data_IF_914638256567
#
_entry.id   IF_914638256567
#
_cell.length_a   1.000
_cell.length_b   1.000
_cell.length_c   1.000
_cell.angle_alpha   90.00
_cell.angle_beta   90.00
_cell.angle_gamma   90.00
#
_symmetry.space_group_name_H-M   'P 1'
#
loop_
_entity.id
_entity.type
_entity.pdbx_description
1 polymer ?
#
# COMPACT_ATOMS: atom_id res chain seq x y z
N UNK A 1 35.50 -12.30 37.44
CA UNK A 1 33.74 -12.86 37.11
C UNK A 1 33.82 -11.77 35.72
N UNK A 2 34.04 -12.89 34.40
CA UNK A 2 34.23 -11.94 33.51
C UNK A 2 34.01 -13.02 31.91
N UNK A 3 32.32 -13.38 32.48
CA UNK A 3 31.79 -14.14 31.63
C UNK A 3 30.12 -14.12 31.27
N UNK A 4 30.17 -12.79 31.58
CA UNK A 4 28.52 -12.31 31.38
C UNK A 4 28.04 -11.38 30.56
N UNK A 5 29.00 -10.87 30.33
CA UNK A 5 29.40 -9.11 29.23
C UNK A 5 28.88 -9.88 27.85
N UNK A 6 29.14 -11.18 27.30
CA UNK A 6 29.16 -10.92 25.99
C UNK A 6 28.39 -11.66 25.54
N UNK A 7 27.36 -11.51 26.02
CA UNK A 7 25.81 -12.49 25.26
C UNK A 7 24.79 -11.04 25.14
N UNK A 8 24.93 -10.18 25.73
CA UNK A 8 23.75 -9.05 25.88
C UNK A 8 24.19 -8.22 24.78
N UNK A 9 25.42 -8.27 24.00
CA UNK A 9 25.51 -7.56 22.74
C UNK A 9 25.25 -8.38 21.44
N UNK A 10 24.66 -9.56 21.84
CA UNK A 10 23.70 -9.86 20.51
C UNK A 10 22.82 -10.39 20.40
N UNK A 11 21.40 -9.69 20.83
CA UNK A 11 20.64 -9.48 21.14
C UNK A 11 19.99 -8.37 20.56
N UNK A 12 20.93 -7.24 20.16
CA UNK A 12 20.55 -5.70 19.50
C UNK A 12 20.17 -5.61 18.03
N UNK A 13 20.57 -6.84 17.30
CA UNK A 13 20.85 -6.97 16.25
C UNK A 13 19.88 -7.31 15.27
N UNK A 14 18.82 -8.50 16.16
CA UNK A 14 18.08 -9.68 15.35
C UNK A 14 16.56 -8.74 14.82
N UNK A 15 16.19 -7.69 15.00
CA UNK A 15 14.90 -7.16 14.23
C UNK A 15 14.66 -5.65 13.94
N UNK A 16 15.89 -5.68 13.00
CA UNK A 16 16.22 -5.03 11.86
C UNK A 16 15.13 -4.87 10.29
N UNK A 17 13.61 -4.48 11.12
CA UNK A 17 12.37 -4.28 9.93
C UNK A 17 13.44 -3.56 8.66
N UNK A 18 13.93 -4.06 7.93
CA UNK A 18 14.70 -3.24 6.89
C UNK A 18 13.60 -2.95 5.60
N UNK A 19 13.46 -2.00 5.67
CA UNK A 19 12.65 -1.38 4.74
C UNK A 19 13.78 -0.47 3.62
N UNK A 20 13.57 -0.89 2.44
CA UNK A 20 14.13 -0.52 1.49
C UNK A 20 13.94 0.48 -0.04
N UNK A 21 14.22 1.47 -0.53
CA UNK A 21 13.90 1.85 -1.10
C UNK A 21 13.86 1.14 -2.88
N UNK A 22 13.24 0.74 -3.61
CA UNK A 22 12.95 -0.43 -4.73
C UNK A 22 12.71 -0.25 -6.15
N UNK A 23 12.14 1.27 -5.84
CA UNK A 23 11.75 2.32 -6.66
C UNK A 23 12.60 2.46 -8.39
N UNK A 24 13.28 1.83 -8.20
CA UNK A 24 14.22 2.11 -9.51
C UNK A 24 14.79 0.87 -9.95
N UNK A 25 14.72 -0.14 -8.75
CA UNK A 25 15.21 -1.56 -8.98
C UNK A 25 14.88 -2.31 -9.95
N UNK A 26 15.02 -2.92 -10.48
CA UNK A 26 14.63 -3.75 -11.82
C UNK A 26 14.53 -5.24 -11.46
N UNK A 27 15.59 -5.76 -9.87
CA UNK A 27 15.35 -7.05 -9.78
C UNK A 27 14.21 -7.29 -9.24
N UNK A 28 13.13 -6.20 -8.66
CA UNK A 28 11.84 -6.74 -8.05
C UNK A 28 11.28 -6.30 -9.05
N UNK A 29 9.95 -7.94 -10.00
CA UNK A 29 9.04 -7.86 -10.50
C UNK A 29 7.71 -6.90 -10.02
N UNK A 30 7.62 -5.99 -10.15
CA UNK A 30 6.02 -5.04 -9.77
C UNK A 30 5.13 -4.43 -10.77
N UNK A 31 4.16 -4.54 -10.72
CA UNK A 31 3.75 -3.76 -11.75
C UNK A 31 3.16 -2.37 -11.64
N UNK A 32 3.87 -1.98 -10.70
CA UNK A 32 3.63 -0.42 -10.85
C UNK A 32 4.83 0.80 -11.28
N UNK A 33 4.84 1.19 -11.74
CA UNK A 33 5.99 2.39 -12.06
C UNK A 33 5.96 4.30 -12.17
N UNK A 34 6.81 4.28 -11.47
CA UNK A 34 7.05 5.97 -10.74
C UNK A 34 6.71 6.56 -11.93
N UNK A 35 6.11 7.53 -11.49
CA UNK A 35 5.49 8.44 -12.31
C UNK A 35 4.59 8.07 -13.65
N UNK A 36 4.24 7.07 -13.18
CA UNK A 36 3.02 6.53 -14.20
C UNK A 36 1.78 6.71 -13.58
N UNK A 37 0.98 7.40 -14.68
CA UNK A 37 -0.62 7.73 -13.42
C UNK A 37 -1.71 6.68 -14.13
N UNK A 38 -1.87 6.10 -13.22
CA UNK A 38 -2.98 4.53 -13.09
C UNK A 38 -4.86 5.28 -12.63
N UNK A 39 -5.55 4.77 -12.90
CA UNK A 39 -6.92 4.63 -13.00
C UNK A 39 -7.84 4.14 -11.86
N UNK A 40 -8.38 4.10 -10.77
CA UNK A 40 -8.68 3.25 -9.82
C UNK A 40 -9.92 2.63 -10.58
N UNK A 41 -9.97 1.40 -10.35
CA UNK A 41 -11.59 0.97 -11.20
C UNK A 41 -13.09 0.76 -10.14
N UNK A 42 -12.66 0.31 -9.19
CA UNK A 42 -13.56 0.64 -7.77
C UNK A 42 -13.56 1.74 -6.84
N UNK A 43 -14.51 1.53 -6.24
CA UNK A 43 -14.42 2.59 -4.89
C UNK A 43 -13.21 2.54 -3.90
N UNK A 44 -12.61 3.03 -3.57
CA UNK A 44 -11.54 2.54 -2.06
C UNK A 44 -12.08 3.69 -1.10
N UNK A 45 -12.05 3.21 -0.28
CA UNK A 45 -11.65 3.76 1.15
C UNK A 45 -10.48 4.96 1.45
N UNK A 46 -10.56 6.14 1.52
CA UNK A 46 -9.67 6.52 1.99
C UNK A 46 -9.41 6.95 3.74
N UNK A 47 -8.31 5.78 4.20
CA UNK A 47 -8.37 5.45 5.21
C UNK A 47 -6.84 6.43 6.38
N UNK A 48 -7.36 6.94 7.32
CA UNK A 48 -5.95 7.37 8.07
C UNK A 48 -5.91 6.13 9.34
N UNK A 49 -4.51 5.99 9.17
CA UNK A 49 -4.33 5.82 10.52
C UNK A 49 -2.58 5.72 10.49
N UNK A 50 -1.32 4.96 10.79
CA UNK A 50 -0.27 5.77 10.90
C UNK A 50 0.43 6.25 9.73
N UNK A 51 -0.39 5.73 8.88
CA UNK A 51 -0.25 6.45 7.16
C UNK A 51 -1.68 6.74 6.69
N UNK A 52 -2.06 7.29 5.74
CA UNK A 52 -2.98 7.29 4.76
C UNK A 52 -2.86 5.95 3.41
N UNK A 53 -3.95 5.48 3.99
CA UNK A 53 -4.10 4.56 2.60
C UNK A 53 -5.47 4.07 1.66
N UNK A 54 -5.22 3.42 0.59
CA UNK A 54 -6.38 2.84 0.09
C UNK A 54 -6.68 2.25 0.19
N UNK A 55 -8.12 1.04 0.96
CA UNK A 55 -8.86 -0.01 0.63
C UNK A 55 -9.77 -0.43 -0.07
N UNK A 56 -10.18 -1.96 -0.26
CA UNK A 56 -11.27 -1.85 -0.78
C UNK A 56 -12.55 -2.48 0.35
N UNK A 57 -13.84 -1.92 -0.15
CA UNK A 57 -14.99 -2.07 0.39
C UNK A 57 -15.19 -3.45 0.71
N UNK A 58 -15.34 -3.98 1.61
CA UNK A 58 -15.70 -5.47 2.22
C UNK A 58 -14.69 -6.21 2.79
N UNK A 59 -13.51 -5.69 2.08
CA UNK A 59 -12.08 -6.13 2.33
C UNK A 59 -11.21 -6.08 3.74
N UNK A 60 -11.42 -6.31 4.77
CA UNK A 60 -11.43 -5.64 6.14
C UNK A 60 -11.63 -4.41 6.53
N UNK A 61 -12.25 -4.02 5.57
CA UNK A 61 -13.16 -2.90 6.00
C UNK A 61 -14.48 -2.56 5.49
N UNK A 62 -15.62 -1.87 6.04
CA UNK A 62 -16.97 -2.11 5.78
C UNK A 62 -17.34 -2.59 4.41
N UNK A 63 -18.38 -2.93 4.27
CA UNK A 63 -18.73 -2.65 3.07
C UNK A 63 -19.97 -1.04 2.97
N UNK A 64 -19.55 -0.98 1.61
CA UNK A 64 -19.94 0.24 1.28
C UNK A 64 -21.31 0.97 1.31
N UNK A 65 -22.17 0.17 1.38
CA UNK A 65 -23.51 0.22 1.72
C UNK A 65 -24.05 0.71 3.25
N UNK A 66 -23.36 -0.35 3.90
CA UNK A 66 -23.67 -0.24 5.11
C UNK A 66 -22.49 0.99 5.97
N UNK A 67 -21.25 1.45 5.14
CA UNK A 67 -20.34 2.95 5.67
C UNK A 67 -21.49 4.17 5.00
N UNK A 68 -22.05 4.06 3.88
CA UNK A 68 -23.13 5.23 3.69
C UNK A 68 -24.38 5.22 4.44
N UNK A 69 -24.68 4.36 4.75
CA UNK A 69 -25.77 4.54 6.10
C UNK A 69 -25.55 4.61 7.96
N UNK A 70 -23.86 4.40 7.99
CA UNK A 70 -23.54 4.47 9.27
C UNK A 70 -21.81 5.14 9.37
N UNK A 71 -21.95 6.18 8.34
CA UNK A 71 -20.15 6.65 8.52
C UNK A 71 -20.18 7.37 9.93
N UNK A 72 -20.93 7.84 10.76
CA UNK A 72 -20.26 7.77 12.20
C UNK A 72 -19.94 6.78 13.12
N UNK A 73 -19.63 5.53 12.25
CA UNK A 73 -19.04 4.32 12.97
C UNK A 73 -18.21 3.95 12.84
N UNK A 74 -17.27 4.80 11.83
CA UNK A 74 -16.18 4.65 11.18
C UNK A 74 -15.47 6.00 10.82
N UNK A 75 -15.07 6.28 12.16
CA UNK A 75 -14.29 7.88 11.94
C UNK A 75 -13.17 8.08 11.59
N UNK A 76 -12.44 6.55 11.05
CA UNK A 76 -11.36 6.53 10.60
C UNK A 76 -11.29 6.49 9.41
N UNK A 77 -12.50 6.42 8.33
CA UNK A 77 -12.57 6.49 7.09
C UNK A 77 -12.86 7.93 7.00
N UNK A 78 -11.72 8.76 6.34
CA UNK A 78 -11.95 10.12 5.81
C UNK A 78 -13.13 10.22 4.91
N UNK A 79 -13.07 9.33 4.03
CA UNK A 79 -14.30 9.26 2.96
C UNK A 79 -13.45 8.34 1.49
N UNK A 80 -14.48 8.90 0.54
CA UNK A 80 -14.10 7.36 -0.75
C UNK A 80 -13.47 8.10 -1.40
N UNK A 81 -12.19 7.48 -2.40
CA UNK A 81 -12.10 7.88 -3.88
C UNK A 81 -13.17 7.16 -4.79
N UNK A 82 -13.37 7.83 -5.61
CA UNK A 82 -14.47 7.12 -6.51
C UNK A 82 -13.57 6.42 -7.87
N UNK A 83 -13.90 5.04 -8.47
CA UNK A 83 -14.00 4.74 -9.60
C UNK A 83 -13.16 5.68 -10.88
N UNK A 84 -12.45 5.48 -11.62
CA UNK A 84 -11.99 6.31 -12.66
C UNK A 84 -10.97 7.24 -12.23
N UNK A 85 -10.85 7.33 -10.87
CA UNK A 85 -10.14 8.75 -10.34
C UNK A 85 -8.25 8.60 -10.52
N UNK A 86 -7.76 9.29 -11.17
CA UNK A 86 -6.70 9.08 -11.53
C UNK A 86 -5.41 8.85 -10.35
N UNK A 87 -4.68 8.45 -10.40
CA UNK A 87 -3.13 8.29 -9.25
C UNK A 87 -2.11 8.22 -9.77
N UNK A 88 -1.15 9.03 -9.17
CA UNK A 88 0.35 8.64 -9.61
C UNK A 88 1.37 8.04 -8.76
N UNK A 89 2.17 7.05 -8.95
CA UNK A 89 3.11 6.32 -8.45
C UNK A 89 4.11 7.11 -8.21
N UNK A 90 4.54 7.15 -6.84
CA UNK A 90 5.51 8.44 -5.69
C UNK A 90 6.93 7.08 -6.05
N UNK A 91 6.71 5.97 -5.19
CA UNK A 91 7.95 5.51 -4.76
C UNK A 91 6.83 4.02 -4.05
N UNK A 92 8.17 3.35 -4.36
CA UNK A 92 8.09 1.64 -3.93
C UNK A 92 9.15 1.36 -3.38
N UNK A 93 8.65 0.53 -2.39
CA UNK A 93 9.37 0.15 -1.25
C UNK A 93 9.43 -1.42 -0.80
N UNK A 94 10.20 -2.03 -0.51
CA UNK A 94 10.44 -3.54 -0.09
C UNK A 94 10.90 -3.29 1.54
N UNK A 95 9.64 -4.26 2.07
CA UNK A 95 9.84 -4.50 3.42
C UNK A 95 10.30 -5.76 3.86
N UNK A 96 11.21 -5.98 4.50
CA UNK A 96 11.71 -7.17 5.30
C UNK A 96 10.74 -7.47 6.84
N UNK A 97 9.93 -8.85 6.81
CA UNK A 97 9.82 -8.95 8.38
C UNK A 97 10.18 -10.34 8.73
N UNK A 98 10.08 -10.46 10.14
CA UNK A 98 10.91 -11.66 10.00
C UNK A 98 10.04 -13.27 9.73
N UNK A 99 9.20 -12.45 9.47
CA UNK A 99 7.65 -13.46 8.86
C UNK A 99 7.25 -13.73 7.33
N UNK A 100 7.73 -12.24 6.99
CA UNK A 100 7.40 -12.23 5.65
C UNK A 100 7.83 -10.78 4.61
N UNK A 101 7.60 -10.78 3.74
CA UNK A 101 8.28 -9.63 2.73
C UNK A 101 7.25 -9.01 2.18
N UNK A 102 7.03 -7.23 1.80
CA UNK A 102 6.25 -7.07 1.75
C UNK A 102 6.72 -5.90 0.33
N UNK A 103 5.72 -5.54 -0.79
CA UNK A 103 6.16 -4.17 -1.69
C UNK A 103 5.06 -3.54 -1.17
N UNK A 104 5.54 -2.31 -1.10
CA UNK A 104 4.42 -1.47 -0.74
C UNK A 104 4.21 -0.30 -1.55
N UNK A 105 3.69 0.31 -2.15
CA UNK A 105 3.42 1.10 -3.61
C UNK A 105 3.15 2.71 -2.84
N UNK A 106 3.68 3.68 -3.04
CA UNK A 106 3.19 4.99 -2.16
C UNK A 106 3.00 5.88 -3.67
N UNK A 107 1.38 6.40 -3.59
CA UNK A 107 1.02 7.10 -4.98
C UNK A 107 0.05 8.36 -4.50
N UNK A 108 0.13 9.12 -5.26
CA UNK A 108 -0.47 10.56 -5.25
C UNK A 108 -2.12 10.66 -5.73
N UNK A 109 -3.06 11.06 -4.97
CA UNK A 109 -4.53 11.14 -6.03
C UNK A 109 -4.05 12.32 -6.82
N UNK A 110 -4.60 12.40 -8.05
CA UNK A 110 -4.49 13.56 -8.96
C UNK A 110 -6.00 13.98 -9.63
N UNK A 111 -7.09 13.49 -8.92
CA UNK A 111 -7.76 14.08 -9.05
C UNK A 111 -9.45 13.73 -8.45
N UNK A 112 -10.35 14.37 -8.23
CA UNK A 112 -11.69 13.74 -7.12
C UNK A 112 -11.35 14.91 -5.93
N UNK A 113 -12.02 14.59 -5.47
CA UNK A 113 -11.87 14.92 -3.35
C UNK A 113 -10.87 15.35 -2.68
N UNK A 114 -9.77 13.81 -3.22
CA UNK A 114 -8.81 13.96 -2.10
C UNK A 114 -7.40 14.29 -3.11
N UNK A 115 -7.68 14.73 -4.19
CA UNK A 115 -6.52 15.37 -4.91
C UNK A 115 -5.68 16.04 -4.32
N UNK A 116 -4.25 15.52 -4.26
CA UNK A 116 -2.77 16.29 -3.60
C UNK A 116 -2.83 15.19 -2.36
N UNK A 117 -3.73 14.10 -2.16
CA UNK A 117 -3.49 13.59 -0.84
C UNK A 117 -2.41 12.48 -1.18
N UNK A 118 -1.06 12.23 -0.41
CA UNK A 118 -0.32 10.97 -0.57
C UNK A 118 -0.78 9.70 0.38
N UNK A 119 -0.95 8.76 -0.42
CA UNK A 119 -1.41 7.32 0.25
C UNK A 119 -0.42 6.29 -0.31
N UNK A 120 -0.75 5.13 0.73
CA UNK A 120 -0.11 3.66 0.57
C UNK A 120 -1.44 3.00 -0.17
N UNK A 121 -0.92 1.99 -1.17
CA UNK A 121 -1.54 1.18 -2.03
C UNK A 121 -1.74 0.25 -0.82
N UNK A 122 -2.72 0.14 -0.06
CA UNK A 122 -2.50 -1.37 0.98
C UNK A 122 -3.61 -2.79 -0.11
N UNK A 123 -2.97 -4.01 0.05
CA UNK A 123 -3.33 -4.89 -0.64
C UNK A 123 -3.87 -5.01 -2.34
N UNK A 124 -3.43 -3.92 -3.31
CA UNK A 124 -3.55 -3.19 -4.57
C UNK A 124 -2.34 -3.94 -5.23
N UNK A 125 -1.58 -5.12 -5.17
CA UNK A 125 -0.25 -5.17 -6.03
C UNK A 125 -0.51 -6.88 -6.42
N UNK A 126 -0.45 -7.07 -7.89
CA UNK A 126 -0.55 -8.46 -8.40
C UNK A 126 0.51 -8.87 -7.94
N UNK A 127 0.65 -9.97 -7.07
CA UNK A 127 1.55 -11.12 -6.51
C UNK A 127 2.18 -11.61 -7.69
N UNK A 128 2.91 -12.37 -7.78
CA UNK A 128 3.42 -13.35 -9.57
C UNK A 128 4.83 -13.93 -8.14
N UNK A 129 4.82 -13.77 -7.17
CA UNK A 129 5.93 -14.70 -6.37
C UNK A 129 4.55 -15.53 -5.54
N UNK A 130 5.15 -16.83 -5.60
CA UNK A 130 3.97 -17.71 -4.83
C UNK A 130 4.89 -18.62 -4.25
N UNK A 131 4.19 -19.99 -3.12
CA UNK A 131 3.35 -19.36 -2.41
C UNK A 131 4.04 -19.44 -1.07
N UNK A 132 3.14 -18.76 0.32
CA UNK A 132 2.27 -19.82 1.29
C UNK A 132 1.80 -17.73 2.08
N UNK A 133 0.20 -18.17 2.61
CA UNK A 133 -0.75 -18.24 2.03
C UNK A 133 -1.65 -17.46 2.69
N UNK A 134 -2.91 -16.66 2.10
CA UNK A 134 -4.08 -16.02 2.21
C UNK A 134 -3.40 -14.51 2.28
N UNK A 135 -4.80 -13.78 1.49
CA UNK A 135 -5.24 -12.73 1.52
C UNK A 135 -4.61 -11.86 0.66
N UNK A 136 -5.58 -11.57 -0.76
CA UNK A 136 -5.17 -10.31 -1.48
C UNK A 136 -5.59 -11.06 -3.07
N UNK A 137 -6.46 -10.55 -3.36
CA UNK A 137 -6.54 -11.13 -4.47
C UNK A 137 -6.84 -9.42 -5.34
N UNK A 138 -6.27 -9.09 -6.20
CA UNK A 138 -6.40 -7.63 -6.74
C UNK A 138 -7.18 -7.39 -8.23
N UNK A 139 -8.28 -6.41 -7.95
CA UNK A 139 -8.83 -6.04 -9.01
C UNK A 139 -8.12 -5.39 -9.77
N UNK A 140 -7.91 -5.37 -11.10
CA UNK A 140 -6.41 -5.25 -11.95
C UNK A 140 -7.11 -3.83 -11.74
N UNK A 141 -5.76 -2.84 -11.65
CA UNK A 141 -5.44 -1.24 -12.34
C UNK A 141 -5.02 -2.17 -14.03
N UNK A 142 -5.97 -2.42 -14.52
CA UNK A 142 -5.85 -2.54 -15.93
C UNK A 142 -6.71 -0.96 -16.71
N UNK A 143 -5.58 0.03 -16.75
CA UNK A 143 -5.54 0.35 -17.79
C UNK A 143 -4.50 1.32 -17.68
N UNK A 144 -3.11 0.38 -18.37
CA UNK A 144 -1.79 1.49 -18.34
C UNK A 144 -2.15 3.00 -19.36
N UNK A 145 -2.50 4.11 -18.79
CA UNK A 145 -2.54 5.58 -19.20
C UNK A 145 -1.21 5.70 -19.52
N UNK A 146 -0.80 5.74 -20.74
CA UNK A 146 0.31 6.47 -21.35
C UNK A 146 0.99 7.78 -21.41
N UNK A 147 0.56 8.28 -19.38
CA UNK A 147 0.96 9.53 -19.18
C UNK A 147 1.72 9.71 -18.62
N UNK A 148 3.04 10.24 -18.82
CA UNK A 148 3.73 10.57 -18.38
C UNK A 148 3.83 11.58 -17.44
N UNK A 149 4.19 12.40 -16.38
CA UNK A 149 4.17 13.68 -16.04
C UNK A 149 5.56 14.31 -16.61
N UNK A 150 5.18 15.14 -17.20
CA UNK A 150 6.42 15.62 -17.97
C UNK A 150 6.84 17.17 -16.87
#
# INVERSE_FOLDING_TARGET
MRKCVVIMFLLIISSCLSTTDVTYDQNFNYDYQKGQVYRTKIVLYVIEGSQVYLAEPGNYSPELENYLKNKKKYPDIKGIVKDNEKIVIEKITYRKTFESSYIDVFAKILSGNFKGEHVRLNNISNYQFKPFPQGGHIPTINYKILEQIK
#
